data_IF_723019022777
#
_entry.id   IF_723019022777
#
_cell.length_a   1.000
_cell.length_b   1.000
_cell.length_c   1.000
_cell.angle_alpha   90.00
_cell.angle_beta   90.00
_cell.angle_gamma   90.00
#
_symmetry.space_group_name_H-M   'P 1'
#
loop_
_entity.id
_entity.type
_entity.pdbx_description
1 polymer ?
#
# COMPACT_ATOMS: atom_id res chain seq x y z
N UNK A 1 -40.93 -48.54 8.24
CA UNK A 1 -39.75 -48.92 8.48
C UNK A 1 -38.63 -47.61 8.05
N UNK A 2 -37.52 -47.37 9.24
CA UNK A 2 -36.29 -46.36 8.84
C UNK A 2 -36.25 -45.98 7.46
N UNK A 3 -35.26 -44.99 7.58
CA UNK A 3 -34.41 -44.04 8.19
C UNK A 3 -34.53 -43.12 7.59
N UNK A 4 -33.96 -41.57 8.06
CA UNK A 4 -33.01 -40.79 8.04
C UNK A 4 -31.64 -40.43 6.68
N UNK A 5 -31.44 -39.57 6.16
CA UNK A 5 -30.12 -39.30 5.79
C UNK A 5 -30.04 -38.25 4.63
N UNK A 6 -29.67 -36.88 5.41
CA UNK A 6 -28.87 -36.11 5.34
C UNK A 6 -27.73 -35.91 5.03
N UNK A 7 -27.17 -35.93 3.66
CA UNK A 7 -26.03 -34.81 3.74
C UNK A 7 -25.36 -34.16 2.64
N UNK A 8 -25.31 -32.91 2.91
CA UNK A 8 -24.12 -31.94 1.94
C UNK A 8 -22.98 -32.00 2.17
N UNK A 9 -22.22 -32.09 0.96
CA UNK A 9 -21.17 -31.43 0.90
C UNK A 9 -20.33 -32.19 -0.37
N UNK A 10 -20.32 -31.66 -1.55
CA UNK A 10 -19.45 -31.47 -2.75
C UNK A 10 -18.29 -30.78 -2.90
N UNK A 11 -17.33 -31.46 -1.80
CA UNK A 11 -16.24 -30.89 -2.22
C UNK A 11 -14.72 -32.43 -2.43
N UNK A 12 -14.69 -32.69 -4.02
CA UNK A 12 -13.79 -33.53 -4.19
C UNK A 12 -13.50 -33.59 -5.53
N UNK A 13 -12.01 -32.77 -5.34
CA UNK A 13 -11.37 -32.84 -6.70
C UNK A 13 -9.78 -32.39 -6.10
N UNK A 14 -9.52 -33.14 -5.27
CA UNK A 14 -8.39 -33.68 -5.10
C UNK A 14 -7.44 -35.13 -4.39
N UNK A 15 -6.73 -35.70 -5.60
CA UNK A 15 -6.35 -37.05 -5.27
C UNK A 15 -6.37 -38.47 -4.55
N UNK A 16 -6.16 -39.11 -5.94
CA UNK A 16 -6.27 -40.53 -5.70
C UNK A 16 -5.15 -41.08 -4.66
N UNK A 17 -4.94 -41.34 -3.50
CA UNK A 17 -4.42 -42.05 -2.76
C UNK A 17 -5.17 -42.53 -1.84
N UNK A 18 -5.49 -44.05 -1.68
CA UNK A 18 -5.24 -44.55 -0.46
C UNK A 18 -6.66 -44.38 0.79
N UNK A 19 -7.21 -45.27 0.69
CA UNK A 19 -8.55 -45.29 1.80
C UNK A 19 -7.90 -46.20 3.47
N UNK A 20 -7.32 -45.19 4.56
CA UNK A 20 -8.15 -46.03 5.34
C UNK A 20 -7.19 -45.20 6.97
N UNK A 21 -7.83 -43.68 6.97
CA UNK A 21 -7.50 -43.21 8.46
C UNK A 21 -8.83 -42.03 8.70
N UNK A 22 -9.77 -42.50 9.57
CA UNK A 22 -10.59 -41.29 10.15
C UNK A 22 -9.91 -40.33 10.78
N UNK A 23 -9.97 -39.06 10.48
CA UNK A 23 -8.83 -38.53 11.42
C UNK A 23 -9.58 -38.26 12.99
N UNK A 24 -8.60 -38.64 13.96
CA UNK A 24 -8.41 -38.97 15.16
C UNK A 24 -9.66 -37.46 15.69
N UNK A 25 -10.51 -37.22 16.75
CA UNK A 25 -11.10 -35.87 16.82
C UNK A 25 -9.94 -34.77 17.45
N UNK A 26 -8.69 -35.57 17.65
CA UNK A 26 -7.69 -34.57 18.19
C UNK A 26 -6.76 -33.83 16.63
N UNK A 27 -7.12 -34.88 16.01
CA UNK A 27 -6.93 -34.32 14.67
C UNK A 27 -7.91 -33.60 13.90
N UNK A 28 -9.09 -33.72 13.36
CA UNK A 28 -9.75 -32.50 13.20
C UNK A 28 -9.93 -31.52 13.69
N UNK A 29 -9.60 -31.58 15.55
CA UNK A 29 -9.78 -30.23 16.03
C UNK A 29 -8.62 -29.53 15.39
N UNK A 30 -7.25 -30.10 15.19
CA UNK A 30 -6.05 -29.54 14.68
C UNK A 30 -6.44 -28.96 13.20
N UNK A 31 -6.82 -29.55 12.22
CA UNK A 31 -7.36 -29.15 11.44
C UNK A 31 -7.74 -28.02 11.14
N UNK A 32 -9.05 -27.60 12.54
CA UNK A 32 -9.94 -26.65 12.26
C UNK A 32 -9.08 -25.79 12.76
N UNK A 33 -8.36 -25.97 14.40
CA UNK A 33 -7.32 -24.98 14.61
C UNK A 33 -6.48 -23.91 13.18
N UNK A 34 -5.99 -25.02 13.12
CA UNK A 34 -5.00 -24.70 11.72
C UNK A 34 -5.79 -24.16 10.37
N UNK A 35 -6.84 -24.22 10.14
CA UNK A 35 -7.84 -23.32 9.39
C UNK A 35 -8.34 -22.07 9.70
N UNK A 36 -8.27 -22.18 11.30
CA UNK A 36 -8.60 -20.75 11.73
C UNK A 36 -7.56 -19.91 11.76
N UNK A 37 -6.07 -20.27 11.95
CA UNK A 37 -5.03 -19.70 11.41
C UNK A 37 -4.87 -19.16 10.61
N UNK A 38 -4.76 -20.22 9.15
CA UNK A 38 -4.58 -19.59 7.91
C UNK A 38 -6.07 -18.80 7.77
N UNK A 39 -7.06 -18.87 8.45
CA UNK A 39 -8.59 -18.15 7.50
C UNK A 39 -7.27 -16.04 8.61
N UNK A 40 -7.19 -16.16 9.65
CA UNK A 40 -6.50 -15.37 10.48
C UNK A 40 -6.12 -14.15 9.87
N UNK A 41 -4.38 -15.40 9.61
CA UNK A 41 -3.59 -14.83 8.48
C UNK A 41 -3.96 -14.44 7.01
N UNK A 42 -4.90 -14.95 6.32
CA UNK A 42 -5.23 -14.48 5.12
C UNK A 42 -6.27 -13.15 5.24
N UNK A 43 -7.32 -12.71 6.65
CA UNK A 43 -7.63 -11.61 6.82
C UNK A 43 -6.68 -10.41 7.19
N UNK A 44 -5.47 -11.07 7.72
CA UNK A 44 -4.74 -10.03 8.15
C UNK A 44 -3.76 -9.91 7.10
N UNK A 45 -3.98 -10.38 5.59
CA UNK A 45 -3.04 -9.87 4.95
C UNK A 45 -3.15 -8.36 3.72
N UNK A 46 -2.91 -7.41 3.62
CA UNK A 46 -3.75 -6.22 2.83
C UNK A 46 -3.65 -6.63 1.65
N UNK A 47 -5.17 -6.32 0.74
CA UNK A 47 -5.44 -6.81 -0.06
C UNK A 47 -4.32 -6.44 -1.61
N UNK A 48 -4.23 -7.16 -2.66
CA UNK A 48 -3.29 -6.36 -3.87
C UNK A 48 -3.99 -4.72 -4.23
N UNK A 49 -5.12 -4.22 -3.85
CA UNK A 49 -5.90 -3.17 -4.06
C UNK A 49 -5.37 -2.58 -2.99
N UNK A 50 -5.26 -2.54 -1.73
CA UNK A 50 -4.86 -1.84 -0.57
C UNK A 50 -3.39 -1.37 -1.26
N UNK A 51 -2.52 -2.51 -1.49
CA UNK A 51 -0.88 -2.19 -1.65
C UNK A 51 -0.74 -1.39 -2.82
N UNK A 52 -1.88 -1.40 -3.27
CA UNK A 52 -1.94 -0.20 -5.03
C UNK A 52 -2.26 0.62 -4.67
N UNK A 53 -3.33 1.22 -3.89
CA UNK A 53 -3.78 2.28 -2.99
C UNK A 53 -2.54 3.15 -2.53
N UNK A 54 -1.55 2.12 -1.52
CA UNK A 54 -0.83 2.66 -0.49
C UNK A 54 0.53 3.25 -1.12
N UNK A 55 0.44 2.46 -2.34
CA UNK A 55 1.91 2.61 -2.92
C UNK A 55 1.55 4.13 -3.77
N UNK A 56 0.73 4.13 -4.85
CA UNK A 56 0.08 5.71 -4.87
C UNK A 56 0.12 6.51 -4.26
N UNK A 57 -0.55 6.73 -3.34
CA UNK A 57 -0.71 7.80 -2.08
C UNK A 57 0.50 7.72 -1.55
N UNK A 58 1.56 6.93 -1.29
CA UNK A 58 3.21 7.32 -1.19
C UNK A 58 3.74 7.68 -2.43
N UNK A 59 3.78 7.58 -3.51
CA UNK A 59 4.95 8.50 -4.52
C UNK A 59 4.01 9.77 -4.54
N UNK A 60 2.48 10.08 -4.61
CA UNK A 60 1.96 11.36 -4.66
C UNK A 60 2.11 12.17 -3.24
N UNK A 61 2.52 11.70 -2.31
CA UNK A 61 3.19 12.52 -1.03
C UNK A 61 4.45 12.81 -1.11
N UNK A 62 5.51 11.69 -1.71
CA UNK A 62 6.55 12.23 -1.78
C UNK A 62 6.99 13.20 -2.89
N UNK A 63 6.31 13.31 -3.86
CA UNK A 63 6.05 14.16 -4.93
C UNK A 63 5.45 15.44 -4.80
N UNK A 64 4.80 15.55 -3.62
CA UNK A 64 4.18 16.64 -2.57
C UNK A 64 5.23 17.52 -1.52
N UNK A 65 5.71 16.67 -1.13
CA UNK A 65 7.08 16.86 -0.13
C UNK A 65 8.31 17.30 -0.93
N UNK A 66 8.73 16.59 -2.35
CA UNK A 66 9.58 17.41 -3.21
C UNK A 66 9.09 19.16 -3.31
N UNK A 67 8.07 19.28 -3.85
CA UNK A 67 7.39 20.46 -3.98
C UNK A 67 7.33 21.67 -3.08
N UNK A 68 7.39 20.88 -1.87
CA UNK A 68 7.20 22.03 -0.59
C UNK A 68 8.93 22.41 -0.57
N UNK A 69 9.77 21.49 -0.52
CA UNK A 69 10.99 21.61 -0.78
C UNK A 69 11.30 22.63 -2.07
N UNK A 70 11.55 22.65 -3.24
CA UNK A 70 11.53 23.07 -4.57
C UNK A 70 11.05 24.59 -3.76
N UNK A 71 9.96 24.70 -3.23
CA UNK A 71 8.69 26.19 -2.94
C UNK A 71 9.92 26.53 -2.14
N UNK A 72 10.67 25.77 -0.62
CA UNK A 72 11.31 26.68 0.34
C UNK A 72 13.00 27.23 -0.76
N UNK A 73 13.46 26.44 -1.21
CA UNK A 73 14.56 26.47 -1.77
C UNK A 73 14.50 27.96 -2.63
N UNK A 74 13.52 27.85 -3.76
CA UNK A 74 13.09 29.07 -4.41
C UNK A 74 12.91 30.57 -3.39
N UNK A 75 12.13 30.05 -2.16
CA UNK A 75 12.15 31.84 -1.14
C UNK A 75 13.67 31.48 -0.93
N UNK A 76 14.50 30.86 -0.56
CA UNK A 76 15.58 31.21 0.14
C UNK A 76 16.97 31.78 -0.19
N UNK A 77 16.78 31.56 -2.24
CA UNK A 77 17.83 31.35 -2.81
C UNK A 77 18.52 32.37 -2.97
N UNK A 78 18.11 33.78 -2.57
CA UNK A 78 19.62 34.88 -2.37
C UNK A 78 19.42 35.16 -1.05
N UNK A 79 18.73 34.87 0.04
CA UNK A 79 18.76 34.88 1.62
C UNK A 79 19.56 34.12 2.32
N UNK A 80 19.36 33.22 2.19
CA UNK A 80 20.17 31.81 2.63
C UNK A 80 20.63 30.54 1.41
N UNK A 81 21.59 31.04 0.64
CA UNK A 81 21.92 29.93 -0.08
C UNK A 81 22.48 28.63 0.09
N UNK A 82 22.60 28.20 1.69
CA UNK A 82 22.72 26.92 2.27
C UNK A 82 21.88 26.32 2.41
N UNK A 83 20.67 26.84 3.25
CA UNK A 83 19.03 26.58 3.14
C UNK A 83 18.83 25.95 1.91
N UNK A 84 18.87 26.76 1.03
CA UNK A 84 18.02 26.62 -0.31
C UNK A 84 18.89 25.59 -1.01
N UNK A 85 20.14 25.29 -0.90
CA UNK A 85 20.96 23.76 -1.82
C UNK A 85 20.40 23.00 -0.97
N UNK A 86 20.04 22.88 0.63
CA UNK A 86 19.99 21.56 1.38
C UNK A 86 18.72 21.79 0.94
N UNK A 87 17.79 22.34 0.86
CA UNK A 87 16.06 22.31 -0.15
C UNK A 87 16.40 21.44 -0.92
N UNK A 88 16.70 21.74 -2.27
CA UNK A 88 16.94 20.88 -3.72
C UNK A 88 17.01 19.29 -3.30
N UNK A 89 18.41 19.26 -2.24
CA UNK A 89 18.85 18.06 -2.25
C UNK A 89 17.94 17.09 -1.50
N UNK A 90 17.06 17.62 0.07
CA UNK A 90 16.19 17.02 -0.08
C UNK A 90 14.63 16.91 -1.08
N UNK A 91 14.68 17.77 -1.85
CA UNK A 91 13.68 17.46 -2.59
C UNK A 91 13.99 16.55 -4.06
N UNK A 92 15.24 16.76 -4.15
CA UNK A 92 15.94 15.46 -4.54
C UNK A 92 15.87 14.01 -4.44
N UNK A 93 15.73 13.51 -3.27
CA UNK A 93 15.58 12.42 -2.23
C UNK A 93 14.08 12.16 -2.56
N UNK A 94 13.24 13.17 -2.09
CA UNK A 94 11.52 12.78 -2.69
C UNK A 94 11.57 12.20 -3.56
N UNK A 95 11.65 13.13 -4.66
CA UNK A 95 11.63 12.47 -5.93
C UNK A 95 12.07 11.54 -5.94
N UNK A 96 13.33 10.08 -5.84
CA UNK A 96 13.63 9.47 -5.82
C UNK A 96 13.07 8.09 -5.48
N UNK A 97 12.15 8.78 -4.31
CA UNK A 97 11.48 8.08 -2.80
C UNK A 97 9.87 7.96 -3.69
N UNK A 98 9.62 9.02 -4.63
CA UNK A 98 8.11 8.92 -5.65
C UNK A 98 8.57 7.86 -6.47
N UNK A 99 9.74 7.97 -7.19
CA UNK A 99 9.89 6.78 -8.20
C UNK A 99 9.83 5.84 -7.34
N UNK A 100 10.76 5.06 -6.77
CA UNK A 100 10.16 4.48 -5.79
C UNK A 100 8.91 3.35 -5.49
N UNK A 101 8.51 4.11 -5.08
CA UNK A 101 6.92 3.78 -4.83
C UNK A 101 5.80 4.04 -6.00
N UNK A 102 6.22 5.04 -7.08
CA UNK A 102 5.42 4.44 -8.43
C UNK A 102 5.80 3.41 -9.09
N UNK A 103 7.17 2.93 -9.02
CA UNK A 103 7.78 1.78 -9.76
C UNK A 103 6.71 0.14 -8.95
N UNK A 104 6.94 0.57 -7.71
CA UNK A 104 5.94 -0.19 -6.71
C UNK A 104 4.68 -0.48 -7.37
N UNK A 105 3.76 0.76 -7.18
CA UNK A 105 2.17 0.71 -8.00
C UNK A 105 2.62 0.16 -9.31
N UNK A 106 3.47 0.50 -10.04
CA UNK A 106 3.71 0.05 -11.36
C UNK A 106 3.36 -1.86 -11.49
N UNK A 107 4.86 -2.06 -10.33
CA UNK A 107 4.45 -3.55 -10.55
C UNK A 107 3.27 -4.17 -9.46
N UNK A 108 2.38 -4.15 -8.94
CA UNK A 108 1.19 -4.57 -8.20
C UNK A 108 0.04 -4.23 -9.49
N UNK A 109 -0.27 -3.07 -10.28
CA UNK A 109 -1.04 -2.75 -11.09
C UNK A 109 -0.88 -3.79 -12.06
N UNK A 110 0.20 -4.99 -12.42
CA UNK A 110 0.13 -5.90 -13.04
C UNK A 110 -0.09 -7.04 -12.91
N UNK A 111 -1.01 -6.95 -11.85
CA UNK A 111 -1.59 -8.02 -11.01
C UNK A 111 -3.18 -7.80 -11.81
N UNK A 112 -3.72 -9.05 -12.03
CA UNK A 112 -4.58 -8.98 -13.12
C UNK A 112 -5.54 -8.71 -12.30
N UNK A 113 -5.76 -8.59 -10.92
CA UNK A 113 -6.91 -7.80 -10.27
C UNK A 113 -7.04 -6.43 -10.20
N UNK A 114 -5.92 -6.37 -10.32
CA UNK A 114 -6.16 -4.46 -10.31
C UNK A 114 -6.12 -4.08 -12.68
N UNK A 115 -5.06 -4.68 -13.21
CA UNK A 115 -5.45 -4.50 -14.47
C UNK A 115 -5.14 -2.77 -15.02
N UNK A 116 -4.21 -2.29 -14.36
CA UNK A 116 -4.03 -0.56 -14.95
C UNK A 116 -2.83 -1.09 -15.46
N UNK A 117 -2.46 -0.01 -16.28
CA UNK A 117 -1.48 0.50 -17.25
C UNK A 117 -0.90 1.40 -16.35
N UNK A 118 0.60 1.55 -17.10
CA UNK A 118 1.72 2.58 -16.04
C UNK A 118 0.66 3.90 -16.46
N UNK A 119 0.35 4.34 -17.66
CA UNK A 119 0.25 5.77 -17.92
C UNK A 119 -1.53 5.90 -16.96
N UNK A 120 -2.49 5.19 -16.75
CA UNK A 120 -3.22 4.97 -15.56
C UNK A 120 -2.53 5.10 -14.00
N UNK A 121 -1.48 4.39 -13.92
CA UNK A 121 -0.72 4.61 -12.66
C UNK A 121 -0.48 6.03 -12.16
N UNK A 122 -0.25 6.21 -13.64
CA UNK A 122 0.92 7.89 -13.18
C UNK A 122 -0.68 8.89 -13.57
N UNK A 123 -1.45 8.67 -14.26
CA UNK A 123 -2.68 9.43 -13.77
C UNK A 123 -3.58 9.75 -12.40
N UNK A 124 -3.35 8.50 -11.65
CA UNK A 124 -3.67 8.54 -10.61
C UNK A 124 -2.87 9.24 -9.67
N UNK A 125 -1.77 8.81 -9.48
CA UNK A 125 -0.80 9.57 -9.16
C UNK A 125 -0.89 11.47 -9.31
N UNK A 126 -1.07 12.08 -10.63
CA UNK A 126 -1.12 13.13 -11.01
C UNK A 126 -2.44 13.81 -10.12
N UNK A 127 -3.37 13.03 -10.19
CA UNK A 127 -4.62 12.95 -9.61
C UNK A 127 -4.87 13.22 -8.19
N UNK A 128 -4.07 12.45 -7.49
CA UNK A 128 -3.91 12.91 -5.90
C UNK A 128 -3.18 13.88 -5.48
N UNK A 129 -2.14 14.04 -6.69
CA UNK A 129 -0.92 15.28 -6.12
C UNK A 129 -1.74 16.88 -6.62
N UNK A 130 -2.75 16.55 -7.57
CA UNK A 130 -3.93 18.03 -7.72
C UNK A 130 -4.68 18.26 -6.30
N UNK A 131 -5.42 17.39 -6.28
CA UNK A 131 -5.73 17.52 -4.87
C UNK A 131 -5.47 17.82 -3.93
N UNK A 132 -4.28 17.31 -3.79
CA UNK A 132 -3.18 17.58 -2.63
C UNK A 132 -3.21 19.20 -2.68
N UNK A 133 -2.24 19.70 -3.58
CA UNK A 133 -1.86 21.13 -4.07
C UNK A 133 -3.07 22.14 -3.85
N UNK A 134 -4.20 21.60 -4.12
CA UNK A 134 -5.40 22.53 -4.43
C UNK A 134 -6.02 22.55 -3.07
N UNK A 135 -5.37 21.61 -1.71
CA UNK A 135 -5.32 21.84 -0.51
C UNK A 135 -4.64 22.69 -0.09
N UNK A 136 -3.68 22.79 -0.69
CA UNK A 136 -2.15 23.64 0.07
C UNK A 136 -2.01 24.89 -0.39
N UNK A 137 -3.56 26.05 -1.20
CA UNK A 137 -3.13 26.89 -1.36
C UNK A 137 -3.07 28.33 -0.59
N UNK A 138 -3.12 28.24 1.05
CA UNK A 138 -2.81 28.97 1.33
C UNK A 138 -2.15 29.03 2.67
N UNK A 139 -1.38 30.31 3.34
CA UNK A 139 -0.25 29.48 3.91
C UNK A 139 -0.31 29.24 5.11
N UNK A 140 -1.97 29.14 6.01
CA UNK A 140 -2.13 28.31 6.85
C UNK A 140 -2.64 27.09 5.78
N UNK A 141 -3.19 27.16 5.42
CA UNK A 141 -3.74 25.83 4.68
C UNK A 141 -2.01 25.04 4.24
N UNK A 142 -1.28 25.73 4.19
CA UNK A 142 0.28 24.89 3.36
C UNK A 142 1.00 24.83 4.66
N UNK A 143 0.36 25.38 5.71
CA UNK A 143 1.34 24.79 7.00
C UNK A 143 0.04 23.27 7.76
N UNK A 144 -0.91 23.33 7.64
CA UNK A 144 -1.74 22.42 7.69
C UNK A 144 -1.27 21.69 7.03
N UNK A 145 -1.48 21.52 5.56
CA UNK A 145 -0.70 20.70 4.47
C UNK A 145 0.55 19.80 4.83
N UNK A 146 1.40 20.71 5.17
CA UNK A 146 2.35 19.93 5.61
C UNK A 146 2.83 19.30 6.66
N UNK A 147 2.24 19.33 7.78
CA UNK A 147 1.41 18.62 8.46
C UNK A 147 1.31 17.18 8.32
N UNK A 148 0.22 17.12 7.44
CA UNK A 148 -0.45 16.24 7.77
C UNK A 148 0.32 15.08 6.21
N UNK A 149 0.92 15.87 5.21
CA UNK A 149 2.37 15.17 4.44
C UNK A 149 3.44 14.58 4.89
N UNK A 150 3.88 15.30 6.39
CA UNK A 150 4.49 14.48 7.29
C UNK A 150 4.27 13.41 7.60
N UNK A 151 2.84 13.36 8.17
CA UNK A 151 1.75 12.17 9.05
C UNK A 151 1.83 10.76 7.82
N UNK A 152 1.46 11.56 6.85
CA UNK A 152 1.17 10.30 5.44
C UNK A 152 2.75 9.80 5.11
N UNK A 153 4.08 10.60 5.01
CA UNK A 153 5.34 10.06 5.01
C UNK A 153 5.48 8.92 5.85
N UNK A 154 5.63 9.49 7.46
CA UNK A 154 5.59 8.25 8.10
C UNK A 154 5.03 6.98 7.91
N UNK A 155 3.95 6.85 7.23
CA UNK A 155 2.91 5.70 7.19
C UNK A 155 3.78 5.18 5.47
N UNK A 156 4.92 5.99 4.87
CA UNK A 156 5.06 5.23 3.39
C UNK A 156 6.40 4.58 4.48
N UNK A 157 6.90 5.02 5.09
CA UNK A 157 8.60 4.38 5.61
C UNK A 157 7.83 2.84 6.12
N UNK A 158 6.61 3.07 6.56
CA UNK A 158 6.17 1.70 7.33
C UNK A 158 5.64 0.54 5.93
N UNK A 159 5.46 0.90 5.04
CA UNK A 159 5.00 -0.01 4.04
C UNK A 159 6.60 -0.38 3.13
N UNK A 160 7.49 0.45 3.58
CA UNK A 160 9.23 0.20 2.59
C UNK A 160 9.87 -0.90 3.74
N UNK A 161 9.49 -0.99 5.09
CA UNK A 161 9.98 -1.44 5.86
C UNK A 161 9.03 -1.91 6.72
N UNK A 162 8.23 -3.26 6.99
CA UNK A 162 6.82 -3.85 7.01
C UNK A 162 7.30 -4.59 8.69
N UNK A 163 8.81 -4.88 8.96
CA UNK A 163 9.00 -5.20 9.92
C UNK A 163 9.72 -4.61 11.08
N UNK A 164 9.00 -3.88 11.44
CA UNK A 164 10.36 -2.87 12.59
C UNK A 164 9.83 -3.45 13.88
#
# INVERSE_FOLDING_TARGET
MKMLGLSACAIGALLLVGCSDDPTAEEEVAQIEAGREAAQAAEDTPSVQSQYDAAVGCAATAVNVANVFNVIASTDEDSNPEQAAQARGNAEQNMTEARAFAQQAEQIARDPQIGKTRDEVMADIDGIDRVIRERGRNADDFMAFATELARESDQCDTIQNPAG
#
